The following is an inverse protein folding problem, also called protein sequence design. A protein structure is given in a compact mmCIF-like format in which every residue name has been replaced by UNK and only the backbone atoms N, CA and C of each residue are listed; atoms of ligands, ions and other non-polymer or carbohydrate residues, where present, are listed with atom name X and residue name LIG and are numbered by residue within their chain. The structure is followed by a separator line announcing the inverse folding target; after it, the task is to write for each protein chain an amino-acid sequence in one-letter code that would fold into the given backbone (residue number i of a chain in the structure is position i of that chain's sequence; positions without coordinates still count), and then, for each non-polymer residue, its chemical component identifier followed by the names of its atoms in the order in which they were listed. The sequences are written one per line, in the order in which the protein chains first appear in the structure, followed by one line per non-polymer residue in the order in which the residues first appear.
data_IF_597065240060
#
_entry.id   IF_597065240060
#
_cell.length_a   1.000
_cell.length_b   1.000
_cell.length_c   1.000
_cell.angle_alpha   90.00
_cell.angle_beta   90.00
_cell.angle_gamma   90.00
#
_symmetry.space_group_name_H-M   'P 1'
#
loop_
_entity.id
_entity.type
_entity.pdbx_description
1 polymer ?
#
# COMPACT_ATOMS: atom_id res chain seq x y z
N UNK A 1 -14.34 2.98 9.97
CA UNK A 1 -13.17 1.92 10.47
C UNK A 1 -13.20 0.90 9.63
N UNK A 2 -14.20 0.12 9.19
CA UNK A 2 -14.47 -1.17 8.48
C UNK A 2 -13.98 -0.99 7.02
N UNK A 3 -14.11 -0.21 6.38
CA UNK A 3 -13.99 0.69 5.02
C UNK A 3 -12.23 0.59 5.15
N UNK A 4 -12.03 1.37 6.15
CA UNK A 4 -10.24 1.41 6.06
C UNK A 4 -9.29 0.01 6.20
N UNK A 5 -10.15 -0.78 6.43
CA UNK A 5 -9.12 -2.15 6.91
C UNK A 5 -9.04 -2.83 5.37
N UNK A 6 -10.28 -2.79 4.86
CA UNK A 6 -11.10 -3.16 3.36
C UNK A 6 -9.71 -3.21 2.82
N UNK A 7 -9.49 -1.65 2.64
CA UNK A 7 -8.92 -1.41 1.56
C UNK A 7 -7.49 -1.17 2.17
N UNK A 8 -7.33 -1.80 3.16
CA UNK A 8 -5.32 -2.08 3.62
C UNK A 8 -5.43 -3.52 2.71
N UNK A 9 -6.58 -4.33 3.33
CA UNK A 9 -6.05 -5.77 2.85
C UNK A 9 -6.20 -5.66 1.37
N UNK A 10 -7.33 -5.18 0.34
CA UNK A 10 -6.91 -4.85 -0.70
C UNK A 10 -6.19 -4.52 -1.34
N UNK A 11 -5.39 -3.30 -0.58
CA UNK A 11 -4.08 -2.97 -1.52
C UNK A 11 -2.77 -3.91 -1.43
N UNK A 12 -2.94 -4.78 -0.04
CA UNK A 12 -2.12 -5.73 0.19
C UNK A 12 -1.86 -7.04 -0.80
N UNK A 13 -2.93 -7.24 -0.78
CA UNK A 13 -3.52 -8.74 -1.79
C UNK A 13 -3.25 -7.77 -3.43
N UNK A 14 -3.32 -6.93 -3.58
CA UNK A 14 -3.38 -6.26 -4.86
C UNK A 14 -1.72 -6.24 -5.08
N UNK A 15 -1.25 -5.75 -4.65
CA UNK A 15 0.50 -5.48 -4.04
C UNK A 15 0.87 -6.85 -4.55
N UNK A 16 0.36 -7.86 -3.64
CA UNK A 16 1.19 -9.27 -3.52
C UNK A 16 0.76 -9.75 -5.14
N UNK A 17 -0.37 -10.10 -5.49
CA UNK A 17 -0.15 -9.73 -6.47
C UNK A 17 0.10 -9.63 -7.56
N UNK A 18 0.67 -8.11 -7.87
CA UNK A 18 1.34 -7.44 -8.74
C UNK A 18 2.97 -8.08 -9.01
N UNK A 19 2.98 -8.09 -7.56
CA UNK A 19 4.61 -9.01 -7.30
C UNK A 19 4.80 -10.32 -7.32
N UNK A 20 4.02 -10.99 -7.49
CA UNK A 20 4.11 -12.23 -7.68
C UNK A 20 3.79 -12.77 -9.82
N UNK A 21 2.70 -12.01 -10.01
CA UNK A 21 2.87 -11.81 -11.87
C UNK A 21 4.23 -10.96 -12.19
N UNK A 22 4.55 -10.11 -11.72
CA UNK A 22 6.21 -9.49 -12.13
C UNK A 22 7.26 -10.76 -12.02
N UNK A 23 7.23 -11.18 -11.07
CA UNK A 23 8.10 -12.56 -10.77
C UNK A 23 7.69 -13.74 -11.96
N UNK A 24 6.45 -14.08 -11.84
CA UNK A 24 6.33 -15.26 -12.80
C UNK A 24 6.75 -14.80 -14.36
N UNK A 25 6.38 -13.55 -14.89
CA UNK A 25 6.40 -12.85 -15.92
C UNK A 25 8.13 -13.11 -16.41
N UNK A 26 8.73 -12.10 -15.73
CA UNK A 26 10.42 -11.68 -15.61
C UNK A 26 10.94 -13.69 -15.44
N UNK A 27 10.21 -14.70 -14.71
CA UNK A 27 10.93 -15.98 -14.91
C UNK A 27 10.81 -16.99 -16.25
N UNK A 28 9.69 -16.84 -16.98
CA UNK A 28 9.20 -17.10 -17.94
C UNK A 28 9.83 -16.31 -19.36
N UNK A 29 9.98 -15.30 -18.91
CA UNK A 29 10.86 -14.35 -20.04
C UNK A 29 12.19 -14.76 -19.84
N UNK A 30 12.48 -14.42 -18.83
CA UNK A 30 14.36 -15.54 -18.94
C UNK A 30 14.40 -16.65 -19.36
N UNK A 31 13.80 -17.82 -19.35
CA UNK A 31 13.29 -18.85 -19.83
C UNK A 31 12.96 -18.90 -20.96
N UNK A 32 12.71 -18.32 -21.92
CA UNK A 32 12.27 -18.18 -23.39
C UNK A 32 14.18 -17.33 -23.92
N UNK A 33 14.18 -16.51 -23.31
CA UNK A 33 15.37 -16.42 -23.53
C UNK A 33 16.65 -16.88 -24.02
N UNK A 34 16.78 -18.16 -22.46
CA UNK A 34 17.45 -19.02 -22.60
C UNK A 34 17.53 -20.33 -23.92
N UNK A 35 15.98 -20.56 -23.82
CA UNK A 35 15.84 -21.89 -25.24
C UNK A 35 15.62 -21.07 -26.32
N UNK A 36 15.84 -19.73 -26.91
CA UNK A 36 16.16 -19.11 -28.33
C UNK A 36 17.49 -19.07 -27.92
N UNK A 37 18.32 -18.90 -27.15
CA UNK A 37 19.63 -18.83 -27.49
C UNK A 37 20.40 -20.36 -28.00
N UNK A 38 19.86 -21.33 -26.88
CA UNK A 38 20.75 -22.36 -27.29
C UNK A 38 19.63 -23.42 -28.20
N UNK A 39 18.62 -22.78 -29.85
CA UNK A 39 18.38 -22.84 -30.71
C UNK A 39 19.07 -22.24 -31.49
N UNK A 40 19.48 -20.52 -31.67
CA UNK A 40 20.10 -20.61 -32.14
C UNK A 40 21.39 -21.12 -32.18
N UNK A 41 22.12 -21.44 -31.18
CA UNK A 41 24.05 -22.28 -31.01
C UNK A 41 23.80 -23.66 -31.76
N UNK A 42 22.95 -24.34 -31.80
CA UNK A 42 22.68 -25.41 -32.29
C UNK A 42 22.41 -24.95 -33.89
N UNK A 43 21.58 -23.84 -34.00
CA UNK A 43 21.41 -23.74 -35.45
C UNK A 43 22.64 -23.16 -36.50
N UNK A 44 23.46 -22.05 -35.65
CA UNK A 44 24.52 -22.00 -36.22
C UNK A 44 25.76 -22.75 -36.20
N UNK A 45 25.76 -23.92 -35.08
CA UNK A 45 26.85 -25.67 -35.36
C UNK A 45 26.27 -25.43 -36.99
N UNK A 46 24.89 -26.38 -36.83
CA UNK A 46 24.76 -26.93 -37.93
C UNK A 46 24.73 -26.10 -39.07
N UNK A 47 24.52 -25.30 -39.63
CA UNK A 47 25.02 -24.34 -40.74
C UNK A 47 26.01 -24.13 -40.83
N UNK A 48 27.15 -23.65 -39.82
CA UNK A 48 29.06 -24.23 -39.97
C UNK A 48 28.82 -25.16 -40.72
N UNK A 49 28.49 -26.42 -40.44
CA UNK A 49 29.18 -27.96 -40.44
C UNK A 49 28.40 -27.69 -42.24
N UNK A 50 27.20 -27.66 -42.56
CA UNK A 50 26.68 -27.44 -43.86
C UNK A 50 27.99 -26.64 -44.56
N UNK A 51 28.18 -25.97 -44.44
CA UNK A 51 28.72 -24.56 -45.33
C UNK A 51 30.17 -25.26 -45.07
N UNK A 52 30.88 -25.79 -44.16
CA UNK A 52 31.84 -26.89 -44.05
C UNK A 52 31.84 -27.99 -45.29
N UNK A 53 31.17 -28.35 -45.44
CA UNK A 53 31.19 -29.40 -46.37
C UNK A 53 30.91 -29.00 -47.66
N UNK A 54 30.13 -28.33 -48.06
CA UNK A 54 30.00 -27.61 -49.63
C UNK A 54 31.09 -26.56 -49.92
N UNK A 55 32.26 -26.33 -48.83
CA UNK A 55 33.33 -25.53 -49.19
C UNK A 55 34.43 -26.54 -49.55
N UNK A 56 34.02 -28.09 -48.76
CA UNK A 56 35.31 -28.94 -49.08
C UNK A 56 34.77 -29.18 -50.98
N UNK A 57 33.91 -29.52 -51.24
CA UNK A 57 32.91 -30.01 -52.63
C UNK A 57 33.48 -28.93 -53.03
N UNK A 58 33.33 -27.83 -53.49
CA UNK A 58 33.66 -26.78 -54.21
C UNK A 58 35.15 -26.26 -54.67
N UNK A 59 36.13 -26.75 -53.44
CA UNK A 59 37.72 -26.11 -53.76
C UNK A 59 37.89 -26.84 -54.75
N UNK A 60 37.79 -28.35 -55.07
CA UNK A 60 38.11 -28.93 -56.43
C UNK A 60 37.38 -28.32 -57.45
N UNK A 61 36.43 -27.54 -57.76
CA UNK A 61 35.82 -26.88 -59.10
C UNK A 61 36.57 -25.07 -59.35
N UNK A 62 37.54 -25.10 -59.38
CA UNK A 62 37.42 -23.76 -60.16
C UNK A 62 38.37 -22.26 -59.13
N UNK A 63 38.91 -22.09 -59.98
CA UNK A 63 39.52 -19.98 -60.16
C UNK A 63 38.55 -19.58 -60.99
N UNK A 64 37.69 -20.40 -61.53
CA UNK A 64 36.31 -18.98 -61.86
C UNK A 64 35.21 -18.58 -60.60
N UNK A 65 35.39 -19.42 -59.27
CA UNK A 65 34.29 -18.51 -58.26
C UNK A 65 35.26 -17.77 -57.52
N UNK A 66 36.17 -16.90 -57.60
CA UNK A 66 35.77 -15.50 -56.71
C UNK A 66 34.95 -14.40 -56.87
N UNK A 67 34.42 -14.33 -58.40
CA UNK A 67 33.28 -13.15 -58.88
C UNK A 67 32.01 -13.60 -58.10
N UNK A 68 31.90 -14.97 -57.96
CA UNK A 68 30.52 -15.12 -57.71
C UNK A 68 29.85 -14.79 -55.63
N UNK A 69 31.15 -15.17 -55.66
CA UNK A 69 30.77 -14.96 -54.05
C UNK A 69 30.76 -13.27 -53.49
N UNK A 70 31.67 -12.51 -54.18
CA UNK A 70 31.52 -11.25 -53.91
C UNK A 70 30.55 -10.59 -54.12
N UNK A 71 30.28 -10.93 -56.01
CA UNK A 71 28.81 -10.27 -56.16
C UNK A 71 27.84 -11.20 -54.87
N UNK A 72 27.89 -11.84 -54.72
CA UNK A 72 26.63 -12.47 -54.10
C UNK A 72 26.73 -11.47 -52.82
N UNK A 73 27.93 -11.22 -52.17
CA UNK A 73 28.09 -10.77 -50.86
C UNK A 73 27.77 -8.89 -50.71
N UNK A 74 28.10 -8.31 -51.99
CA UNK A 74 27.46 -7.20 -52.41
C UNK A 74 26.38 -6.61 -52.34
N UNK A 75 25.72 -7.77 -53.59
CA UNK A 75 23.98 -7.74 -53.13
C UNK A 75 22.98 -7.90 -51.87
N UNK A 76 23.58 -9.30 -51.30
CA UNK A 76 23.31 -9.23 -50.04
C UNK A 76 23.56 -8.23 -48.81
N UNK A 77 24.71 -7.71 -48.90
CA UNK A 77 25.12 -5.98 -48.15
C UNK A 77 23.85 -5.29 -48.59
N UNK A 78 23.62 -4.51 -49.78
CA UNK A 78 22.81 -4.09 -50.22
C UNK A 78 21.44 -3.93 -49.75
N UNK A 79 21.00 -5.03 -50.03
CA UNK A 79 19.30 -5.51 -49.57
C UNK A 79 19.60 -5.07 -47.77
N UNK A 80 20.50 -5.46 -47.09
CA UNK A 80 21.07 -5.33 -45.34
C UNK A 80 20.67 -3.99 -45.53
N UNK A 81 21.63 -3.34 -46.02
CA UNK A 81 21.60 -1.44 -45.95
C UNK A 81 20.64 -0.84 -46.18
N UNK A 82 18.98 -1.79 -46.89
CA UNK A 82 17.65 -1.18 -47.00
C UNK A 82 17.06 -1.58 -45.79
N UNK A 83 17.69 -2.21 -45.08
CA UNK A 83 16.37 -2.91 -43.81
C UNK A 83 15.75 -4.43 -44.07
N UNK A 84 16.21 -4.73 -45.46
CA UNK A 84 15.51 -6.36 -45.33
C UNK A 84 16.80 -7.19 -44.83
N UNK A 85 16.54 -7.62 -43.29
CA UNK A 85 17.42 -8.32 -42.85
C UNK A 85 16.85 -9.85 -42.74
N UNK A 86 16.27 -10.10 -43.68
CA UNK A 86 15.36 -11.59 -44.06
C UNK A 86 16.73 -12.43 -45.52
N UNK A 87 17.50 -11.84 -45.36
CA UNK A 87 18.38 -12.47 -46.65
C UNK A 87 19.12 -13.92 -46.15
N UNK A 88 19.22 -14.86 -47.14
CA UNK A 88 19.75 -16.20 -47.35
C UNK A 88 21.22 -15.99 -46.58
N UNK A 89 21.66 -16.59 -45.65
CA UNK A 89 22.88 -16.48 -45.46
C UNK A 89 24.10 -17.18 -46.55
N UNK A 90 25.14 -16.32 -46.78
CA UNK A 90 25.78 -16.58 -48.34
C UNK A 90 26.88 -17.84 -47.88
N UNK A 91 26.67 -18.85 -48.58
CA UNK A 91 27.65 -20.10 -48.60
C UNK A 91 28.92 -19.57 -48.81
N UNK A 92 29.80 -20.01 -47.73
CA UNK A 92 31.46 -19.90 -47.74
C UNK A 92 31.62 -20.79 -48.46
N UNK A 93 32.79 -20.80 -49.91
CA UNK A 93 32.82 -21.72 -50.81
C UNK A 93 34.37 -22.04 -50.53
N UNK A 94 34.89 -20.57 -50.19
CA UNK A 94 36.59 -20.53 -50.36
C UNK A 94 37.07 -20.54 -48.91
N UNK A 95 38.38 -20.93 -48.73
CA UNK A 95 39.02 -21.00 -47.04
C UNK A 95 40.15 -19.42 -47.82
N UNK A 96 40.02 -18.77 -48.44
CA UNK A 96 40.91 -17.50 -48.77
C UNK A 96 40.37 -16.27 -47.78
N UNK A 97 40.63 -15.18 -48.47
CA UNK A 97 40.20 -13.61 -47.82
C UNK A 97 38.77 -13.88 -48.35
N UNK A 98 38.17 -14.39 -48.85
CA UNK A 98 37.03 -14.19 -49.15
C UNK A 98 36.25 -14.74 -48.47
N UNK A 99 36.74 -16.09 -48.37
CA UNK A 99 35.61 -16.87 -47.48
C UNK A 99 35.96 -16.07 -45.89
N UNK A 100 36.91 -15.94 -45.27
CA UNK A 100 37.03 -15.08 -44.24
C UNK A 100 35.96 -13.88 -44.28
N UNK A 101 35.86 -12.97 -45.37
CA UNK A 101 34.88 -11.96 -45.08
C UNK A 101 33.94 -12.02 -45.71
N UNK A 102 32.94 -13.58 -46.30
CA UNK A 102 31.86 -13.89 -45.87
C UNK A 102 31.19 -14.53 -44.90
N UNK A 103 32.50 -14.79 -44.06
CA UNK A 103 31.67 -15.54 -42.78
C UNK A 103 31.67 -14.47 -41.86
N UNK A 104 32.66 -13.18 -41.90
CA UNK A 104 32.44 -12.26 -41.17
C UNK A 104 31.44 -11.64 -40.88
N UNK A 105 30.49 -11.43 -42.81
CA UNK A 105 29.67 -10.96 -43.12
C UNK A 105 28.42 -11.56 -42.55
N UNK A 106 28.52 -12.94 -42.65
CA UNK A 106 27.32 -13.70 -41.92
C UNK A 106 27.25 -13.85 -40.97
N UNK A 107 28.47 -13.74 -39.91
CA UNK A 107 28.61 -13.15 -38.45
C UNK A 107 27.87 -12.02 -37.97
N UNK A 108 28.47 -10.97 -38.61
CA UNK A 108 27.79 -9.55 -38.50
C UNK A 108 26.23 -9.18 -38.74
N UNK A 109 25.38 -10.32 -39.91
CA UNK A 109 24.35 -9.93 -40.17
C UNK A 109 23.46 -10.83 -38.93
N UNK A 110 24.02 -11.78 -38.67
CA UNK A 110 23.71 -12.94 -37.12
C UNK A 110 23.39 -12.21 -36.21
N UNK A 111 24.66 -11.20 -35.81
CA UNK A 111 24.87 -10.56 -34.57
C UNK A 111 23.59 -9.20 -34.62
N UNK A 112 23.54 -8.77 -35.73
CA UNK A 112 22.24 -7.62 -36.13
C UNK A 112 20.78 -8.32 -35.94
N UNK A 113 20.57 -9.41 -36.72
CA UNK A 113 19.44 -10.40 -36.11
C UNK A 113 19.02 -10.38 -34.59
N UNK A 114 20.40 -10.81 -34.10
CA UNK A 114 19.73 -11.01 -32.44
C UNK A 114 19.89 -9.93 -31.66
N UNK A 115 20.73 -8.26 -31.87
CA UNK A 115 20.62 -7.91 -31.50
C UNK A 115 19.35 -6.53 -31.48
N UNK A 116 18.64 -7.09 -32.68
CA UNK A 116 17.44 -6.50 -33.41
C UNK A 116 15.83 -7.38 -32.29
N UNK A 117 16.63 -8.81 -32.18
CA UNK A 117 15.38 -9.97 -31.13
C UNK A 117 15.25 -9.33 -30.02
N UNK A 118 16.58 -9.17 -29.58
CA UNK A 118 16.72 -9.00 -28.08
C UNK A 118 16.48 -7.30 -27.54
N UNK A 119 16.69 -6.40 -28.74
CA UNK A 119 15.83 -4.86 -28.75
C UNK A 119 14.74 -5.05 -28.41
N UNK A 120 13.70 -5.73 -29.36
CA UNK A 120 12.31 -5.72 -29.65
C UNK A 120 12.32 -6.45 -28.06
N UNK A 121 12.67 -7.18 -28.05
CA UNK A 121 11.99 -8.41 -26.06
C UNK A 121 12.65 -7.56 -25.21
N UNK A 122 13.23 -6.28 -25.05
CA UNK A 122 13.47 -5.45 -24.59
C UNK A 122 13.04 -4.19 -24.35
N UNK A 123 12.40 -3.99 -25.65
CA UNK A 123 11.36 -2.91 -25.61
C UNK A 123 9.63 -3.34 -25.14
N UNK A 124 9.83 -4.26 -25.59
CA UNK A 124 8.22 -5.17 -25.17
C UNK A 124 8.32 -5.33 -23.76
N UNK A 125 9.47 -5.42 -23.12
CA UNK A 125 9.04 -5.94 -21.85
C UNK A 125 9.41 -4.69 -21.09
N UNK A 126 9.78 -3.54 -21.47
CA UNK A 126 10.05 -2.58 -21.21
C UNK A 126 8.45 -1.51 -20.98
N UNK A 127 7.60 -1.83 -22.23
CA UNK A 127 6.26 -1.48 -22.17
C UNK A 127 5.60 -1.86 -21.56
N UNK A 128 5.49 -3.51 -20.84
CA UNK A 128 4.80 -4.05 -20.14
C UNK A 128 4.94 -3.39 -18.79
N UNK A 129 6.38 -3.09 -18.68
CA UNK A 129 7.02 -3.02 -17.17
C UNK A 129 6.06 -1.25 -17.05
N UNK A 130 6.51 -0.69 -17.98
CA UNK A 130 5.69 0.78 -18.38
C UNK A 130 3.90 0.64 -17.57
N UNK A 131 3.52 -0.08 -18.30
CA UNK A 131 2.12 -0.53 -17.86
C UNK A 131 1.49 -1.09 -16.90
N UNK A 132 2.47 -1.71 -16.20
CA UNK A 132 2.03 -2.13 -15.01
C UNK A 132 2.41 -0.86 -14.20
N UNK A 133 3.58 0.15 -14.20
CA UNK A 133 3.64 1.13 -13.13
C UNK A 133 2.74 1.86 -13.56
N UNK A 134 2.15 2.18 -14.74
CA UNK A 134 1.09 3.01 -15.03
C UNK A 134 -0.41 2.58 -13.96
N UNK A 135 -0.42 1.76 -14.23
CA UNK A 135 -1.91 1.02 -13.31
C UNK A 135 -1.29 0.58 -11.70
N UNK A 136 -0.38 0.35 -11.70
CA UNK A 136 -0.17 0.33 -10.15
C UNK A 136 -0.09 1.83 -9.72
N UNK A 137 0.14 2.74 -10.36
CA UNK A 137 0.16 4.29 -9.75
C UNK A 137 -1.47 4.35 -10.12
N UNK A 138 -2.06 4.27 -10.69
CA UNK A 138 -3.46 4.33 -10.74
C UNK A 138 -4.06 3.84 -9.54
N UNK A 139 -4.18 2.59 -9.23
CA UNK A 139 -4.62 1.90 -7.86
C UNK A 139 -3.86 2.13 -6.95
N UNK A 140 -3.06 3.14 -6.99
CA UNK A 140 -2.40 4.04 -5.21
C UNK A 140 -3.22 4.82 -5.47
N UNK A 141 -3.19 5.85 -6.33
CA UNK A 141 -4.57 6.63 -6.57
C UNK A 141 -6.24 6.72 -6.07
N UNK A 142 -6.75 5.67 -6.73
CA UNK A 142 -7.82 5.19 -6.62
C UNK A 142 -8.09 4.77 -4.56
N UNK A 143 -6.57 4.09 -4.12
CA UNK A 143 -7.14 3.65 -2.75
C UNK A 143 -6.23 5.05 -1.95
N UNK A 144 -6.23 6.16 -2.44
CA UNK A 144 -5.57 7.38 -1.49
C UNK A 144 -6.72 7.93 -1.39
N UNK A 145 -7.37 8.07 -2.35
CA UNK A 145 -8.77 8.70 -3.00
C UNK A 145 -9.94 8.13 -1.68
N UNK A 146 -10.37 6.54 -1.90
CA UNK A 146 -10.92 5.49 -0.97
C UNK A 146 -10.63 5.78 0.40
N UNK A 147 -9.15 6.12 1.16
CA UNK A 147 -9.01 6.23 2.16
C UNK A 147 -9.26 7.73 2.94
N UNK A 148 -9.07 8.28 2.05
CA UNK A 148 -9.27 9.68 2.02
C UNK A 148 -10.79 10.08 2.30
N UNK A 149 -11.62 9.58 1.73
CA UNK A 149 -13.24 9.22 1.28
C UNK A 149 -13.60 8.60 2.55
N UNK A 150 -12.81 7.24 3.24
CA UNK A 150 -13.50 7.09 4.62
C UNK A 150 -13.29 7.46 5.49
N UNK A 151 -12.20 8.31 5.71
CA UNK A 151 -11.26 9.15 6.87
C UNK A 151 -12.70 10.08 7.48
N UNK A 152 -13.61 10.66 6.47
CA UNK A 152 -14.99 11.29 6.54
C UNK A 152 -16.32 10.45 6.80
N UNK A 153 -16.27 10.09 8.47
CA UNK A 153 -17.36 9.34 8.38
C UNK A 153 -18.47 9.52 7.86
N UNK A 154 -19.17 9.53 7.01
CA UNK A 154 -20.37 10.32 6.25
C UNK A 154 -21.49 10.47 6.88
N UNK A 155 -21.81 9.30 7.74
CA UNK A 155 -22.75 9.13 8.60
C UNK A 155 -22.46 9.86 9.74
N UNK A 156 -21.82 9.83 10.31
CA UNK A 156 -21.20 10.88 11.64
C UNK A 156 -21.59 12.42 10.65
N UNK A 157 -21.38 12.82 9.72
CA UNK A 157 -21.13 14.16 9.41
C UNK A 157 -22.87 14.50 9.43
N UNK A 158 -23.57 13.90 8.45
CA UNK A 158 -24.91 13.51 8.03
C UNK A 158 -25.82 13.64 9.38
N UNK A 159 -25.28 12.88 10.59
CA UNK A 159 -25.78 12.94 11.62
C UNK A 159 -26.00 14.34 12.56
N UNK A 160 -24.29 14.70 12.48
CA UNK A 160 -24.16 16.04 13.11
C UNK A 160 -24.70 17.56 12.60
N UNK A 161 -24.71 17.65 11.45
CA UNK A 161 -25.83 18.52 10.56
C UNK A 161 -26.51 18.59 10.83
N UNK A 162 -27.63 17.31 11.45
CA UNK A 162 -29.02 17.38 11.23
C UNK A 162 -29.81 17.45 12.64
N UNK A 163 -28.34 17.55 13.64
CA UNK A 163 -27.94 18.06 15.22
C UNK A 163 -28.61 19.32 15.35
N UNK A 164 -27.28 19.94 14.80
CA UNK A 164 -26.98 21.49 14.22
C UNK A 164 -28.50 22.15 13.82
N UNK A 165 -29.01 21.46 12.27
CA UNK A 165 -30.04 22.25 12.19
C UNK A 165 -31.26 22.26 13.01
N UNK A 166 -31.45 20.96 13.97
CA UNK A 166 -32.83 20.78 15.28
C UNK A 166 -32.22 22.12 16.14
N UNK A 167 -30.84 22.26 16.19
CA UNK A 167 -30.73 23.37 17.42
C UNK A 167 -31.21 24.53 16.79
N UNK A 168 -30.53 24.85 15.30
CA UNK A 168 -30.85 26.23 14.87
C UNK A 168 -32.94 26.37 14.59
N UNK A 169 -33.24 25.50 14.28
CA UNK A 169 -34.74 25.26 14.19
C UNK A 169 -35.64 25.41 16.07
N UNK A 170 -34.99 25.01 16.64
CA UNK A 170 -35.04 25.60 18.05
C UNK A 170 -34.95 26.74 18.71
N UNK A 171 -34.70 27.64 17.85
CA UNK A 171 -33.81 29.56 17.74
C UNK A 171 -32.87 29.53 18.91
N UNK A 172 -32.43 28.48 18.96
CA UNK A 172 -31.06 28.38 20.11
C UNK A 172 -29.76 28.84 19.15
N UNK A 173 -29.50 30.07 18.76
CA UNK A 173 -28.23 30.58 18.33
C UNK A 173 -27.33 30.41 18.57
N UNK A 174 -26.98 31.06 20.09
CA UNK A 174 -25.63 30.70 20.77
C UNK A 174 -25.06 29.34 20.94
N UNK A 175 -25.91 28.27 21.17
CA UNK A 175 -25.77 26.72 21.21
C UNK A 175 -25.20 26.53 19.61
N UNK A 176 -26.58 26.52 18.89
CA UNK A 176 -26.16 26.94 17.55
C UNK A 176 -24.91 26.97 17.00
N UNK A 177 -24.11 27.86 17.43
CA UNK A 177 -22.82 28.59 16.83
C UNK A 177 -21.90 28.09 17.41
N UNK A 178 -22.07 27.22 18.96
CA UNK A 178 -21.12 26.60 20.24
C UNK A 178 -20.35 25.30 18.58
N UNK A 179 -21.52 24.91 18.23
CA UNK A 179 -22.24 23.59 18.63
C UNK A 179 -21.19 23.21 16.74
N UNK A 180 -21.78 24.52 15.54
CA UNK A 180 -21.10 24.74 14.49
C UNK A 180 -19.86 24.64 14.48
N UNK A 181 -18.86 25.23 15.17
CA UNK A 181 -17.57 25.76 15.84
C UNK A 181 -16.58 24.53 16.14
N UNK A 182 -17.14 23.83 17.23
CA UNK A 182 -16.41 22.37 17.43
C UNK A 182 -16.83 21.49 16.70
N UNK A 183 -18.02 21.38 15.72
CA UNK A 183 -17.82 20.77 14.81
C UNK A 183 -16.92 20.88 13.54
N UNK A 184 -16.55 22.58 13.12
CA UNK A 184 -15.72 22.72 12.41
C UNK A 184 -13.93 22.32 12.87
N UNK A 185 -13.88 22.46 14.57
CA UNK A 185 -12.37 21.94 14.58
C UNK A 185 -12.16 20.46 15.00
N UNK A 186 -13.51 19.95 15.11
CA UNK A 186 -13.20 18.35 15.08
C UNK A 186 -12.53 18.05 13.97
N UNK A 187 -13.81 18.13 12.73
CA UNK A 187 -13.30 17.72 11.31
C UNK A 187 -12.05 18.67 10.77
N UNK A 188 -11.20 19.52 11.59
CA UNK A 188 -10.50 20.37 10.79
C UNK A 188 -9.12 19.65 11.69
N UNK A 189 -9.22 18.85 13.07
CA UNK A 189 -8.24 18.11 13.18
C UNK A 189 -8.65 16.56 12.34
N UNK A 190 -9.15 16.19 12.45
CA UNK A 190 -8.88 15.27 11.67
C UNK A 190 -8.98 15.11 10.15
N UNK A 191 -8.89 16.44 9.57
CA UNK A 191 -8.21 16.29 7.76
C UNK A 191 -6.68 16.49 8.25
N UNK A 192 -6.02 17.20 9.62
CA UNK A 192 -4.88 17.99 9.09
C UNK A 192 -3.78 17.05 9.82
N UNK A 193 -3.67 16.27 11.25
CA UNK A 193 -2.99 15.63 11.38
C UNK A 193 -2.86 14.10 11.36
N UNK A 194 -2.76 13.44 10.43
CA UNK A 194 -2.71 12.13 9.79
C UNK A 194 -1.46 11.88 9.78
N UNK A 195 -0.65 12.75 9.42
CA UNK A 195 0.75 11.97 9.01
C UNK A 195 2.03 12.83 10.30
N UNK A 196 1.82 13.81 11.15
CA UNK A 196 2.21 14.32 11.85
C UNK A 196 2.09 14.21 13.68
N UNK A 197 2.99 14.30 14.25
CA UNK A 197 2.79 14.23 15.69
C UNK A 197 1.57 15.30 16.50
N UNK A 198 1.68 14.88 17.03
CA UNK A 198 0.02 15.77 17.83
C UNK A 198 0.37 16.11 18.95
N UNK A 199 0.20 17.37 19.76
CA UNK A 199 0.51 17.56 21.30
C UNK A 199 -0.40 17.08 22.18
N UNK A 200 -0.32 16.52 23.24
CA UNK A 200 -1.40 15.60 23.59
C UNK A 200 -2.67 17.01 24.21
N UNK A 201 -2.59 18.09 24.42
CA UNK A 201 -3.66 18.50 24.51
C UNK A 201 -4.96 19.03 22.84
N UNK A 202 -4.09 18.73 21.97
CA UNK A 202 -4.60 18.63 20.79
C UNK A 202 -5.71 17.42 20.73
N UNK A 203 -5.32 16.42 20.94
CA UNK A 203 -5.84 14.71 20.96
C UNK A 203 -6.90 15.14 21.84
N UNK A 204 -7.06 15.84 23.46
CA UNK A 204 -7.93 15.82 24.51
C UNK A 204 -8.89 16.91 23.66
N UNK A 205 -8.33 17.56 22.99
CA UNK A 205 -9.24 18.68 22.70
C UNK A 205 -10.65 18.29 21.49
N UNK A 206 -9.67 17.28 20.67
CA UNK A 206 -10.22 16.74 19.71
C UNK A 206 -11.88 15.24 20.39
N UNK A 207 -10.74 14.70 21.47
CA UNK A 207 -12.02 14.05 22.08
C UNK A 207 -13.14 14.77 22.78
N UNK A 208 -12.81 16.61 23.45
CA UNK A 208 -14.01 16.73 24.25
C UNK A 208 -14.87 17.76 23.52
N UNK A 209 -14.16 17.83 21.94
CA UNK A 209 -15.53 18.08 20.73
C UNK A 209 -16.24 17.09 20.22
N UNK A 210 -15.69 15.74 19.69
CA UNK A 210 -16.23 15.04 19.60
C UNK A 210 -17.58 14.37 20.69
N UNK A 211 -16.76 14.19 22.23
CA UNK A 211 -17.96 14.24 23.15
C UNK A 211 -18.87 15.24 22.93
N UNK A 212 -18.92 16.70 23.07
CA UNK A 212 -19.82 17.08 23.01
C UNK A 212 -20.75 17.32 21.87
N UNK A 213 -20.44 16.95 20.60
CA UNK A 213 -20.91 16.83 19.31
C UNK A 213 -21.96 15.77 19.32
N UNK A 214 -21.44 14.21 20.42
CA UNK A 214 -22.75 13.51 20.41
C UNK A 214 -23.54 13.97 21.49
N UNK A 215 -22.57 14.35 22.88
CA UNK A 215 -24.37 14.71 23.85
C UNK A 215 -25.38 15.98 23.16
N UNK A 216 -24.51 16.56 22.15
CA UNK A 216 -25.98 17.41 21.63
C UNK A 216 -26.99 16.28 20.15
N UNK A 217 -26.24 15.62 20.27
CA UNK A 217 -27.03 14.20 18.73
C UNK A 217 -28.07 13.59 20.04
N UNK A 218 -27.48 12.73 21.20
CA UNK A 218 -28.26 12.31 21.98
C UNK A 218 -28.91 12.87 22.98
N UNK A 219 -29.09 14.13 23.50
CA UNK A 219 -29.85 14.76 24.68
C UNK A 219 -29.19 14.76 25.54
N UNK A 220 -27.60 14.80 25.66
CA UNK A 220 -26.91 14.69 26.99
C UNK A 220 -26.67 12.97 27.99
N UNK A 221 -27.24 11.81 26.78
CA UNK A 221 -26.99 10.79 27.32
C UNK A 221 -25.79 10.23 28.17
N UNK A 222 -24.65 10.90 27.54
CA UNK A 222 -23.49 9.91 27.73
C UNK A 222 -22.85 11.24 28.94
N UNK A 223 -22.31 10.32 30.02
CA UNK A 223 -21.58 10.81 30.79
C UNK A 223 -20.21 11.19 30.90
N UNK A 224 -19.02 11.90 30.37
CA UNK A 224 -17.88 11.89 30.26
C UNK A 224 -17.12 12.69 31.31
N UNK A 225 -16.25 11.57 31.73
CA UNK A 225 -15.32 11.79 33.03
C UNK A 225 -14.19 12.33 32.80
N UNK A 226 -13.34 13.58 32.50
CA UNK A 226 -12.26 13.67 32.38
C UNK A 226 -11.21 14.02 33.28
N UNK A 227 -10.04 13.05 33.23
CA UNK A 227 -9.25 13.50 34.93
C UNK A 227 -7.62 13.76 34.32
N UNK A 228 -7.26 14.82 34.43
CA UNK A 228 -5.87 15.00 33.51
C UNK A 228 -5.10 15.92 34.76
N UNK A 229 -3.95 14.85 34.43
CA UNK A 229 -2.94 15.73 35.46
C UNK A 229 -2.58 17.24 35.10
N UNK A 230 -2.58 17.95 35.31
CA UNK A 230 -1.29 19.32 35.23
C UNK A 230 -0.20 19.67 34.56
N UNK A 231 0.37 20.24 33.63
CA UNK A 231 1.30 20.17 32.72
C UNK A 231 1.47 19.13 31.90
N UNK A 232 0.98 18.42 31.71
CA UNK A 232 1.31 17.45 30.66
C UNK A 232 0.84 17.88 29.18
N UNK A 233 0.17 19.11 29.40
CA UNK A 233 -0.79 19.19 28.25
C UNK A 233 0.48 19.18 26.70
N UNK A 234 1.76 19.84 26.81
CA UNK A 234 2.88 20.06 25.76
C UNK A 234 3.30 18.92 25.71
N UNK A 235 3.16 17.78 25.80
CA UNK A 235 3.93 16.36 25.54
C UNK A 235 3.40 15.87 23.99
N UNK A 236 4.44 15.52 23.44
CA UNK A 236 4.00 14.81 22.00
C UNK A 236 3.71 13.33 22.01
N UNK A 237 2.77 13.41 20.95
CA UNK A 237 2.09 12.05 21.11
C UNK A 237 1.65 11.45 19.26
N UNK A 238 1.83 10.36 19.13
CA UNK A 238 0.80 10.21 17.66
C UNK A 238 0.16 10.58 17.35
N UNK A 239 -0.91 11.11 16.95
CA UNK A 239 -1.72 11.85 16.78
C UNK A 239 -3.02 10.51 16.15
N UNK A 240 -4.02 10.97 16.79
CA UNK A 240 -4.93 9.89 16.43
C UNK A 240 -4.97 8.38 17.26
N UNK A 241 -4.33 8.88 18.16
CA UNK A 241 -4.51 7.76 19.44
C UNK A 241 -5.69 7.40 20.31
N UNK A 242 -6.24 8.72 21.31
CA UNK A 242 -7.27 9.13 22.27
C UNK A 242 -8.86 9.04 21.67
N UNK A 243 -8.98 9.85 20.18
CA UNK A 243 -9.93 9.64 19.70
C UNK A 243 -10.57 8.38 19.04
N UNK A 244 -10.15 7.33 18.41
CA UNK A 244 -10.24 6.22 18.28
C UNK A 244 -10.88 5.45 19.29
N UNK A 245 -10.54 5.63 20.74
CA UNK A 245 -10.36 4.65 21.57
C UNK A 245 -11.88 5.25 22.31
N UNK A 246 -11.61 6.69 22.59
CA UNK A 246 -13.22 7.41 23.16
C UNK A 246 -14.23 6.79 21.64
N UNK A 247 -14.66 6.93 20.90
CA UNK A 247 -15.31 6.36 19.41
C UNK A 247 -15.64 5.07 19.32
N UNK A 248 -14.92 4.12 19.90
CA UNK A 248 -14.73 2.85 20.00
C UNK A 248 -16.01 2.34 21.37
N UNK A 249 -15.02 3.16 22.64
CA UNK A 249 -16.09 3.14 23.46
C UNK A 249 -17.51 3.95 23.78
N UNK A 250 -17.65 4.79 23.00
CA UNK A 250 -18.98 5.30 22.31
C UNK A 250 -19.87 4.30 21.84
N UNK A 251 -19.00 3.79 20.55
CA UNK A 251 -20.11 2.70 19.35
C UNK A 251 -20.01 1.33 20.09
N UNK A 252 -19.36 1.00 20.51
CA UNK A 252 -19.30 -0.63 21.14
C UNK A 252 -19.71 -0.65 22.68
N UNK A 253 -19.53 0.75 23.57
CA UNK A 253 -19.54 0.41 24.85
C UNK A 253 -21.18 0.57 25.02
N UNK A 254 -21.44 2.17 24.44
CA UNK A 254 -22.39 2.56 25.04
C UNK A 254 -23.98 2.75 24.67
N UNK A 255 -23.43 2.46 23.13
CA UNK A 255 -25.11 2.57 21.98
C UNK A 255 -26.27 1.94 22.47
N UNK A 256 -25.52 0.64 23.31
CA UNK A 256 -26.78 -0.49 23.45
C UNK A 256 -27.04 -0.85 24.53
N UNK A 257 -26.83 0.29 25.61
CA UNK A 257 -26.80 0.07 27.04
C UNK A 257 -28.41 0.52 27.48
N UNK A 258 -29.13 -0.19 28.52
CA UNK A 258 -30.06 -0.01 29.27
C UNK A 258 -30.21 1.79 30.06
N UNK A 259 -29.11 1.54 30.35
CA UNK A 259 -28.68 2.63 31.18
C UNK A 259 -27.53 3.73 30.92
N UNK A 260 -27.72 4.64 31.82
CA UNK A 260 -26.76 6.19 31.74
C UNK A 260 -25.63 5.50 31.25
N UNK A 261 -24.88 5.68 29.85
CA UNK A 261 -23.84 4.96 29.38
C UNK A 261 -22.41 6.33 30.25
N UNK A 262 -21.31 5.86 30.62
CA UNK A 262 -20.49 6.60 31.04
C UNK A 262 -19.34 6.47 30.39
N UNK A 263 -18.31 7.04 30.13
CA UNK A 263 -16.98 7.37 29.62
C UNK A 263 -16.09 8.02 30.79
N UNK A 264 -15.10 7.35 30.77
CA UNK A 264 -14.09 7.87 31.65
C UNK A 264 -12.72 8.00 31.11
N UNK A 265 -12.04 9.17 30.94
CA UNK A 265 -10.71 9.28 30.49
C UNK A 265 -9.52 9.51 31.74
N UNK A 266 -8.81 8.95 31.83
CA UNK A 266 -8.03 8.84 32.74
C UNK A 266 -5.73 9.52 31.92
N UNK A 267 -5.90 10.59 32.32
CA UNK A 267 -4.40 10.64 31.83
C UNK A 267 -3.60 11.27 33.10
N UNK A 268 -2.74 10.50 33.63
CA UNK A 268 -1.49 10.48 34.68
C UNK A 268 0.02 10.30 33.92
N UNK A 269 0.95 11.53 34.63
CA UNK A 269 2.12 11.10 34.22
C UNK A 269 2.81 10.59 35.48
N UNK A 270 3.71 9.44 35.43
CA UNK A 270 4.15 8.59 36.16
C UNK A 270 6.08 8.50 35.70
N UNK A 271 6.53 9.27 36.48
CA UNK A 271 7.90 9.81 35.96
C UNK A 271 8.13 10.38 34.32
N UNK A 272 8.48 9.06 33.83
CA UNK A 272 9.44 9.30 32.37
C UNK A 272 7.96 8.45 31.36
N UNK A 273 6.93 7.96 31.80
CA UNK A 273 5.99 7.56 31.47
C UNK A 273 4.81 8.51 31.57
N UNK A 274 3.45 8.09 30.57
CA UNK A 274 2.18 8.48 30.52
C UNK A 274 1.51 7.74 30.79
N UNK A 275 0.78 7.57 31.46
CA UNK A 275 -0.32 6.39 31.76
C UNK A 275 -1.68 7.05 30.99
N UNK A 276 -2.22 6.17 29.97
CA UNK A 276 -3.47 6.78 29.45
C UNK A 276 -4.97 5.53 29.48
N UNK A 277 -5.77 5.78 30.17
CA UNK A 277 -6.67 4.95 30.50
C UNK A 277 -8.31 5.43 30.08
N UNK A 278 -8.62 4.65 29.17
CA UNK A 278 -10.19 5.01 28.60
C UNK A 278 -11.07 3.84 29.41
N UNK A 279 -12.08 3.91 29.67
CA UNK A 279 -12.93 2.99 30.43
C UNK A 279 -14.18 3.65 29.83
N UNK A 280 -15.79 2.43 29.99
CA UNK A 280 -16.56 2.54 29.46
C UNK A 280 -17.18 1.42 30.48
N UNK A 281 -18.66 1.66 30.89
CA UNK A 281 -19.63 0.83 31.19
C UNK A 281 -20.52 0.40 30.17
N UNK A 282 -19.98 -0.36 29.03
CA UNK A 282 -20.82 -0.74 27.94
C UNK A 282 -20.99 -2.03 28.03
N UNK A 283 -20.90 -2.79 26.57
CA UNK A 283 -21.43 -4.47 26.43
C UNK A 283 -20.19 -5.18 27.15
N UNK A 284 -18.70 -4.47 26.93
CA UNK A 284 -17.82 -5.23 27.65
C UNK A 284 -17.44 -6.24 26.34
N UNK A 285 -16.37 -7.16 26.60
CA UNK A 285 -16.10 -8.17 25.93
C UNK A 285 -14.98 -9.36 26.68
N UNK A 286 -15.16 -10.51 25.84
CA UNK A 286 -14.85 -11.95 26.17
C UNK A 286 -13.56 -11.89 26.34
N UNK A 287 -12.87 -12.92 26.83
CA UNK A 287 -11.39 -12.71 26.63
C UNK A 287 -10.68 -13.18 25.66
N UNK A 288 -11.77 -14.15 24.80
CA UNK A 288 -11.34 -14.47 23.36
C UNK A 288 -11.77 -13.20 22.36
N UNK A 289 -12.60 -12.45 22.73
CA UNK A 289 -12.62 -11.19 21.72
C UNK A 289 -11.48 -10.62 22.13
N UNK A 290 -10.98 -10.11 23.25
CA UNK A 290 -9.64 -8.91 23.57
C UNK A 290 -8.51 -10.49 22.70
N UNK A 291 -8.24 -11.06 22.61
CA UNK A 291 -7.25 -11.88 21.92
C UNK A 291 -7.63 -11.99 20.66
N UNK A 292 -9.11 -11.65 20.01
CA UNK A 292 -8.67 -11.64 18.33
C UNK A 292 -8.34 -10.17 18.15
N UNK A 293 -9.09 -9.17 19.54
CA UNK A 293 -8.59 -7.77 18.89
C UNK A 293 -7.11 -7.38 18.38
N UNK A 294 -6.33 -8.05 19.93
CA UNK A 294 -5.09 -8.26 19.95
C UNK A 294 -4.50 -8.82 18.84
N UNK A 295 -4.90 -9.74 18.15
CA UNK A 295 -4.41 -10.36 17.21
C UNK A 295 -4.43 -9.45 15.55
N UNK A 296 -5.43 -8.94 15.82
CA UNK A 296 -5.61 -8.21 14.47
C UNK A 296 -6.57 -8.98 13.34
N UNK A 297 -6.98 -10.19 14.12
CA UNK A 297 -7.85 -11.39 13.43
C UNK A 297 -9.37 -10.23 13.28
N UNK A 298 -9.63 -9.78 11.79
CA UNK A 298 -11.41 -9.57 11.71
C UNK A 298 -11.74 -10.91 11.43
N UNK A 299 -12.95 -11.27 12.10
CA UNK A 299 -13.75 -12.59 11.33
C UNK A 299 -14.70 -12.35 10.15
N UNK A 300 -14.73 -13.05 9.32
CA UNK A 300 -15.31 -12.85 8.52
C UNK A 300 -17.19 -12.69 7.96
N UNK A 301 -17.26 -13.03 8.66
CA UNK A 301 -19.16 -13.26 8.92
C UNK A 301 -20.21 -12.57 9.50
N UNK A 302 -19.50 -11.32 10.27
CA UNK A 302 -20.66 -10.51 10.60
C UNK A 302 -20.29 -8.79 10.37
N UNK A 303 -21.11 -8.50 9.37
CA UNK A 303 -21.42 -6.92 8.73
C UNK A 303 -21.20 -6.05 9.65
N UNK A 304 -21.72 -6.04 11.12
CA UNK A 304 -21.81 -4.90 12.11
C UNK A 304 -20.96 -4.76 12.90
N UNK A 305 -20.23 -5.78 13.50
CA UNK A 305 -19.13 -5.49 14.57
C UNK A 305 -17.66 -5.25 14.22
N UNK A 306 -17.50 -5.21 13.12
CA UNK A 306 -16.34 -5.00 12.27
C UNK A 306 -15.29 -4.19 13.02
N UNK A 307 -15.88 -3.17 13.20
CA UNK A 307 -15.28 -1.94 13.27
C UNK A 307 -14.37 -1.46 14.06
N UNK A 308 -14.97 -2.22 15.74
CA UNK A 308 -13.77 -2.25 16.46
C UNK A 308 -12.44 -2.43 16.55
N UNK A 309 -12.18 -3.82 15.78
CA UNK A 309 -10.56 -4.61 15.99
C UNK A 309 -10.14 -3.84 15.03
N UNK A 310 -10.76 -3.02 14.64
CA UNK A 310 -9.69 -2.21 13.25
C UNK A 310 -9.66 -0.98 13.82
N UNK A 311 -10.15 -0.20 14.59
CA UNK A 311 -9.72 1.18 14.92
C UNK A 311 -8.61 0.88 15.99
N UNK A 312 -8.81 -0.09 16.83
CA UNK A 312 -7.84 -0.57 17.95
C UNK A 312 -6.66 -1.01 17.48
N UNK A 313 -6.96 -1.72 16.47
CA UNK A 313 -5.81 -1.94 15.58
C UNK A 313 -4.90 -1.20 14.96
N UNK A 314 -5.20 -0.30 14.53
CA UNK A 314 -4.29 1.25 13.91
C UNK A 314 -4.00 1.73 14.98
N UNK A 315 -4.56 2.25 16.07
CA UNK A 315 -4.22 2.50 17.64
C UNK A 315 -2.88 1.90 17.74
N UNK A 316 -3.10 0.50 17.73
CA UNK A 316 -1.52 -0.34 18.35
C UNK A 316 -0.25 -0.45 17.07
N UNK A 317 -0.77 -0.15 15.80
CA UNK A 317 0.17 -0.68 15.04
C UNK A 317 1.06 0.97 14.92
N UNK A 318 0.11 2.35 15.01
CA UNK A 318 0.73 3.42 15.45
C UNK A 318 1.12 3.40 16.24
N UNK A 319 1.27 3.46 17.65
CA UNK A 319 2.49 3.27 18.91
C UNK A 319 3.19 2.31 18.79
N UNK A 320 3.66 1.13 18.00
CA UNK A 320 4.32 0.23 17.88
C UNK A 320 5.61 0.64 17.25
N UNK A 321 4.95 1.79 15.68
CA UNK A 321 5.73 2.33 15.09
C UNK A 321 6.38 3.55 15.06
N UNK A 322 5.57 3.85 16.19
CA UNK A 322 6.83 5.35 16.20
C UNK A 322 7.11 5.19 18.11
N UNK A 323 7.02 4.34 18.77
CA UNK A 323 7.75 3.92 19.59
C UNK A 323 8.67 3.15 19.47
N UNK A 324 8.79 2.11 19.22
CA UNK A 324 9.38 0.79 18.61
C UNK A 324 9.48 0.25 19.72
N UNK A 325 8.12 0.41 20.78
CA UNK A 325 7.93 -0.56 21.60
C UNK A 325 7.21 -2.01 21.25
N UNK A 326 7.06 -2.87 21.95
CA UNK A 326 5.84 -3.79 21.96
C UNK A 326 5.37 -3.38 23.44
N UNK A 327 3.76 -4.02 23.50
CA UNK A 327 2.85 -4.13 24.80
C UNK A 327 3.02 -2.64 25.61
N UNK A 328 2.68 -1.42 24.88
CA UNK A 328 2.52 -0.03 25.19
C UNK A 328 0.65 -0.21 24.99
N UNK A 329 -0.18 -0.90 25.12
CA UNK A 329 -1.57 -1.42 24.85
C UNK A 329 -1.71 -2.51 25.87
N UNK A 330 -2.64 -2.37 26.51
CA UNK A 330 -3.46 -3.65 26.83
C UNK A 330 -4.97 -2.86 26.94
N UNK A 331 -5.80 -3.84 26.88
CA UNK A 331 -7.25 -4.10 27.34
C UNK A 331 -7.85 -5.26 28.04
N UNK A 332 -8.78 -4.92 28.98
CA UNK A 332 -9.07 -5.77 29.78
C UNK A 332 -11.02 -5.29 30.37
N UNK A 333 -11.64 -6.25 30.49
CA UNK A 333 -12.97 -6.35 30.44
C UNK A 333 -12.92 -7.71 31.41
N UNK A 334 -13.91 -7.46 32.38
CA UNK A 334 -14.70 -8.80 33.43
C UNK A 334 -15.61 -9.32 32.69
N UNK A 335 -15.89 -9.09 31.37
CA UNK A 335 -16.79 -10.07 30.74
C UNK A 335 -17.62 -8.96 29.85
N UNK A 336 -19.01 -9.85 29.13
CA UNK A 336 -19.66 -8.80 28.34
C UNK A 336 -21.15 -8.36 29.71
N UNK A 337 -21.19 -7.25 29.34
CA UNK A 337 -22.13 -6.08 30.35
C UNK A 337 -21.25 -5.62 31.50
N UNK A 338 -20.05 -5.50 31.62
CA UNK A 338 -19.23 -4.92 32.61
C UNK A 338 -18.07 -3.61 32.35
N UNK A 339 -18.04 -3.50 30.94
CA UNK A 339 -17.88 -2.50 30.58
C UNK A 339 -16.00 -2.96 29.62
N UNK A 340 -15.42 -1.78 29.21
CA UNK A 340 -13.95 -2.16 28.86
C UNK A 340 -13.34 -0.92 29.02
N UNK A 341 -11.96 -1.30 29.84
CA UNK A 341 -10.66 -0.53 30.04
C UNK A 341 -9.88 -0.86 29.04
N UNK A 342 -9.23 0.26 28.16
CA UNK A 342 -8.38 0.40 27.66
C UNK A 342 -6.79 0.92 28.43
N UNK A 343 -6.13 0.63 27.81
CA UNK A 343 -4.94 1.14 28.95
C UNK A 343 -3.76 1.57 27.72
N UNK A 344 -2.99 2.34 27.57
CA UNK A 344 -1.29 2.88 26.88
C UNK A 344 -0.76 3.41 27.99
N UNK A 345 0.49 2.81 28.23
CA UNK A 345 1.83 3.21 28.31
C UNK A 345 2.81 4.26 27.57
N UNK A 346 2.82 5.55 27.54
CA UNK A 346 3.25 5.57 26.03
C UNK A 346 4.97 6.63 27.15
N UNK A 347 6.38 6.65 26.57
CA UNK A 347 7.22 7.25 26.87
C UNK A 347 7.16 8.67 26.66
N UNK A 348 8.04 8.92 27.80
CA UNK A 348 7.89 10.53 27.42
C UNK A 348 8.92 11.01 27.03
N UNK A 349 9.55 11.62 26.02
CA UNK A 349 11.38 11.45 25.77
C UNK A 349 11.63 13.31 26.26
N UNK A 350 13.37 13.00 27.18
CA UNK A 350 13.56 14.14 27.61
C UNK A 350 13.06 15.13 26.87
N UNK A 351 13.89 15.49 25.40
CA UNK A 351 14.01 17.03 25.08
C UNK A 351 11.83 17.57 24.94
N UNK A 352 11.20 17.23 25.35
CA UNK A 352 9.87 17.66 25.67
C UNK A 352 9.77 17.96 26.76
N UNK A 353 10.52 18.17 27.80
CA UNK A 353 10.27 18.34 29.29
C UNK A 353 10.38 19.71 29.96
N UNK A 354 11.49 20.85 28.34
CA UNK A 354 11.69 22.10 28.52
C UNK A 354 11.00 23.17 27.75
#
# INVERSE_FOLDING_TARGET
YEDENELYEYINVYIYKLNNLRFKTNSANYQLLLLAMNVLYKLCIFVMLVVYALGLAVTTLLVRNMIRPLTALSNTAHEVAKGNLNVPQLPVVVEDEVGVVTRSFNQMLESIRQNIEQLKESMERQAQMKERELLMETHLKEAQLKYLQAQINPHFLFNSLNAGAQLAMMGDADNTGIFLEKMADFFRYNVRKMEEDAMLWEEIGAVDNYIYILNVRFAGDITYIKEVDEGIDNIRIPSMILQPLVENAVQHGIHDCMETGWIRMEIHRNGEMLDVTVSDNGAGMTEEMIARVMAGRADQNEEDRFSTGIAVRNVIDRLQLYYKEENLFTIESDGPGKGTRVHIILPVYKDELE
#
